data_IF_211349787540
#
_entry.id   IF_211349787540
#
_cell.length_a   1.000
_cell.length_b   1.000
_cell.length_c   1.000
_cell.angle_alpha   90.00
_cell.angle_beta   90.00
_cell.angle_gamma   90.00
#
_symmetry.space_group_name_H-M   'P 1'
#
loop_
_entity.id
_entity.type
_entity.pdbx_description
1 polymer ?
#
# COMPACT_ATOMS: atom_id res chain seq x y z
N UNK A 1 -14.38 32.13 0.61
CA UNK A 1 -15.19 31.09 -0.34
C UNK A 1 -15.35 29.90 0.09
N UNK A 2 -16.16 29.26 0.50
CA UNK A 2 -16.25 27.90 0.93
C UNK A 2 -16.26 27.14 -0.38
N UNK A 3 -15.53 26.47 -0.72
CA UNK A 3 -15.67 25.53 -2.04
C UNK A 3 -16.34 24.13 -1.56
N UNK A 4 -17.56 23.76 -1.32
CA UNK A 4 -18.30 22.88 -0.66
C UNK A 4 -17.75 21.55 -2.12
N UNK A 5 -17.00 20.63 -2.07
CA UNK A 5 -16.66 19.88 -2.81
C UNK A 5 -17.69 18.51 -2.08
N UNK A 6 -18.87 18.21 -2.22
CA UNK A 6 -19.96 17.52 -2.00
C UNK A 6 -19.35 16.07 -1.05
N UNK A 7 -19.76 15.93 0.46
CA UNK A 7 -19.44 15.37 1.29
C UNK A 7 -19.66 13.80 1.07
N UNK A 8 -19.97 13.07 -0.31
CA UNK A 8 -20.12 12.04 -0.65
C UNK A 8 -18.81 11.77 -1.75
N UNK A 9 -18.53 12.98 -1.83
CA UNK A 9 -17.16 12.80 -2.90
C UNK A 9 -15.69 12.85 -1.60
N UNK A 10 -15.75 13.39 -0.67
CA UNK A 10 -15.06 13.88 0.59
C UNK A 10 -15.11 12.57 1.79
N UNK A 11 -15.78 11.81 1.26
CA UNK A 11 -16.16 10.57 2.43
C UNK A 11 -16.10 8.92 2.06
N UNK A 12 -15.25 8.24 2.63
CA UNK A 12 -15.13 6.66 2.45
C UNK A 12 -15.18 5.39 3.27
N UNK A 13 -15.54 4.57 2.72
CA UNK A 13 -15.79 3.24 4.27
C UNK A 13 -14.07 2.28 3.75
N UNK A 14 -13.89 1.98 5.10
CA UNK A 14 -12.43 1.23 4.97
C UNK A 14 -12.93 0.09 5.43
N UNK A 15 -14.53 -0.59 5.17
CA UNK A 15 -14.91 -1.64 4.84
C UNK A 15 -14.74 -2.59 4.44
N UNK A 16 -13.52 -3.97 4.53
CA UNK A 16 -13.76 -4.94 3.89
C UNK A 16 -14.19 -5.86 3.83
N UNK A 17 -14.90 -6.12 2.70
CA UNK A 17 -16.39 -6.97 2.74
C UNK A 17 -15.59 -8.20 1.98
N UNK A 18 -16.32 -9.77 2.46
CA UNK A 18 -16.03 -10.88 1.93
C UNK A 18 -17.12 -11.46 1.60
N UNK A 19 -17.03 -11.68 0.17
CA UNK A 19 -18.41 -12.41 -0.60
C UNK A 19 -19.45 -12.12 -0.86
N UNK A 20 -19.62 -10.48 -1.02
CA UNK A 20 -21.30 -9.88 -0.28
C UNK A 20 -21.32 -10.11 -1.67
N UNK A 21 -23.29 -10.59 -1.85
CA UNK A 21 -24.08 -10.43 -2.75
C UNK A 21 -24.60 -8.89 -3.49
N UNK A 22 -24.04 -8.49 -4.27
CA UNK A 22 -25.28 -7.34 -4.83
C UNK A 22 -26.53 -7.16 -5.00
N UNK A 23 -27.25 -6.37 -4.73
CA UNK A 23 -28.96 -5.97 -5.25
C UNK A 23 -28.40 -5.66 -6.59
N UNK A 24 -29.05 -6.07 -7.75
CA UNK A 24 -29.35 -6.38 -9.18
C UNK A 24 -30.75 -5.39 -9.46
N UNK A 25 -31.12 -4.28 -9.83
CA UNK A 25 -32.23 -3.69 -10.50
C UNK A 25 -31.65 -3.56 -11.64
N UNK A 26 -32.97 -4.83 -13.25
CA UNK A 26 -32.58 -4.69 -14.62
C UNK A 26 -32.23 -6.14 -14.44
N UNK A 27 -31.78 -6.40 -15.68
CA UNK A 27 -31.03 -7.99 -15.93
C UNK A 27 -29.89 -7.66 -16.14
N UNK A 28 -29.04 -8.83 -16.03
CA UNK A 28 -27.25 -8.39 -16.27
C UNK A 28 -27.41 -10.32 -17.44
N UNK A 29 -26.79 -9.22 -18.39
CA UNK A 29 -26.55 -10.68 -19.65
C UNK A 29 -26.31 -11.79 -19.11
N UNK A 30 -26.45 -12.81 -19.64
CA UNK A 30 -26.59 -14.40 -19.29
C UNK A 30 -24.90 -14.89 -19.94
N UNK A 31 -24.71 -14.10 -20.93
CA UNK A 31 -23.20 -14.41 -21.35
C UNK A 31 -21.90 -13.10 -20.77
N UNK A 32 -22.30 -12.57 -19.59
CA UNK A 32 -21.26 -11.70 -18.98
C UNK A 32 -21.20 -12.92 -18.10
N UNK A 33 -19.37 -12.72 -17.97
CA UNK A 33 -18.76 -13.57 -17.10
C UNK A 33 -17.23 -13.13 -16.65
N UNK A 34 -16.72 -13.47 -15.35
CA UNK A 34 -15.01 -13.03 -15.41
C UNK A 34 -15.47 -12.33 -14.30
N UNK A 35 -14.85 -11.29 -14.09
CA UNK A 35 -14.38 -10.32 -12.69
C UNK A 35 -13.79 -8.69 -12.94
N UNK A 36 -14.78 -8.03 -12.64
CA UNK A 36 -14.03 -6.69 -12.58
C UNK A 36 -13.37 -5.53 -11.07
N UNK A 37 -11.98 -5.33 -11.56
CA UNK A 37 -11.66 -4.86 -10.40
C UNK A 37 -11.70 -3.63 -10.41
N UNK A 38 -11.58 -2.56 -9.32
CA UNK A 38 -11.80 -1.23 -9.13
C UNK A 38 -10.77 -0.71 -8.10
N UNK A 39 -10.15 0.02 -8.31
CA UNK A 39 -9.34 0.59 -6.89
C UNK A 39 -9.59 1.67 -6.46
N UNK A 40 -10.23 2.03 -5.52
CA UNK A 40 -10.81 3.37 -4.87
C UNK A 40 -9.34 3.90 -3.36
N UNK A 41 -9.08 5.16 -3.49
CA UNK A 41 -8.48 5.22 -1.89
C UNK A 41 -9.50 5.75 -0.93
N UNK A 42 -8.75 5.11 0.45
CA UNK A 42 -10.24 5.22 1.30
C UNK A 42 -9.24 5.87 2.88
N UNK A 43 -8.58 6.95 2.76
CA UNK A 43 -8.05 7.21 3.88
C UNK A 43 -6.93 6.71 4.38
N UNK A 44 -6.27 7.04 5.79
CA UNK A 44 -5.14 6.72 6.23
C UNK A 44 -5.58 5.91 7.56
N UNK A 45 -4.54 5.62 8.70
CA UNK A 45 -4.54 4.56 9.85
C UNK A 45 -5.23 5.95 10.69
N UNK A 46 -4.84 7.64 10.38
CA UNK A 46 -4.86 8.25 11.27
C UNK A 46 -5.95 9.22 10.92
N UNK A 47 -6.66 9.07 9.57
CA UNK A 47 -7.97 9.96 9.18
C UNK A 47 -8.83 10.18 10.05
N UNK A 48 -9.74 11.09 10.33
CA UNK A 48 -10.72 11.12 11.22
C UNK A 48 -12.13 9.95 10.85
N UNK A 49 -12.58 9.55 11.67
CA UNK A 49 -13.62 8.82 11.67
C UNK A 49 -15.14 9.40 12.40
N UNK A 50 -16.18 9.04 11.79
CA UNK A 50 -17.09 9.32 11.97
C UNK A 50 -18.46 7.66 11.87
N UNK A 51 -18.15 7.08 13.14
CA UNK A 51 -18.77 5.51 12.47
C UNK A 51 -17.78 4.77 11.74
N UNK A 52 -18.84 4.50 10.34
CA UNK A 52 -17.85 4.13 9.46
C UNK A 52 -17.52 4.71 8.44
N UNK A 53 -17.59 6.17 8.73
CA UNK A 53 -17.13 6.89 8.04
C UNK A 53 -16.15 7.55 7.64
N UNK A 54 -14.89 7.59 7.05
CA UNK A 54 -13.71 8.31 6.80
C UNK A 54 -13.85 9.38 6.17
N UNK A 55 -12.94 10.79 7.08
CA UNK A 55 -13.33 11.73 6.35
C UNK A 55 -11.30 12.23 5.65
N UNK A 56 -11.61 13.46 5.24
CA UNK A 56 -10.30 13.99 5.19
C UNK A 56 -9.60 14.38 6.72
N UNK A 57 -8.21 13.97 6.27
CA UNK A 57 -7.10 14.13 7.41
C UNK A 57 -7.08 15.86 8.31
N UNK A 58 -7.39 15.50 9.21
CA UNK A 58 -7.43 16.85 10.28
C UNK A 58 -6.85 18.53 9.38
N UNK A 59 -5.30 17.91 8.87
CA UNK A 59 -4.65 19.24 7.83
C UNK A 59 -5.23 19.53 6.83
N UNK A 60 -7.01 19.09 6.01
CA UNK A 60 -7.33 19.28 5.15
C UNK A 60 -6.74 18.16 4.01
N UNK A 61 -5.38 17.17 3.96
CA UNK A 61 -4.77 16.39 3.22
C UNK A 61 -6.34 15.34 2.23
N UNK A 62 -6.35 15.59 1.16
CA UNK A 62 -7.27 14.69 0.29
C UNK A 62 -7.35 13.12 0.81
N UNK A 63 -8.77 12.61 0.67
CA UNK A 63 -8.83 11.20 0.65
C UNK A 63 -7.94 10.59 -0.54
N UNK A 64 -7.69 11.17 -1.30
CA UNK A 64 -6.77 10.22 -2.88
C UNK A 64 -5.35 10.42 -2.20
N UNK A 65 -5.07 10.56 -1.31
CA UNK A 65 -3.74 10.02 -0.78
C UNK A 65 -3.85 9.03 0.04
N UNK A 66 -5.00 8.55 0.09
CA UNK A 66 -5.34 7.25 1.78
C UNK A 66 -4.88 5.82 0.83
N UNK A 67 -5.16 4.81 1.66
CA UNK A 67 -4.63 3.30 1.47
C UNK A 67 -5.50 3.40 -0.04
N UNK A 68 -4.99 2.09 -1.03
CA UNK A 68 -5.55 1.81 -1.72
C UNK A 68 -7.01 0.63 -1.18
N UNK A 69 -7.98 0.41 -1.53
CA UNK A 69 -8.68 -0.23 -1.77
C UNK A 69 -9.04 -0.92 -2.92
N UNK A 70 -9.18 -2.89 -2.78
CA UNK A 70 -9.43 -3.08 -4.29
C UNK A 70 -10.97 -3.36 -4.25
N UNK A 71 -11.41 -3.37 -5.19
CA UNK A 71 -12.97 -4.04 -5.20
C UNK A 71 -13.02 -4.97 -6.35
N UNK A 72 -13.09 -6.00 -6.17
CA UNK A 72 -13.84 -6.86 -7.08
C UNK A 72 -15.37 -8.08 -6.97
N UNK A 73 -15.57 -7.00 -8.70
CA UNK A 73 -17.06 -7.90 -8.91
C UNK A 73 -17.10 -8.84 -9.54
N UNK A 74 -18.23 -10.16 -9.12
CA UNK A 74 -18.01 -11.52 -9.64
C UNK A 74 -18.92 -11.53 -10.40
N UNK A 75 -19.11 -11.76 -11.72
CA UNK A 75 -19.85 -12.43 -12.58
C UNK A 75 -19.97 -13.83 -12.68
N UNK A 76 -19.57 -14.78 -11.82
CA UNK A 76 -19.48 -16.79 -11.62
C UNK A 76 -20.82 -17.43 -11.97
N UNK A 77 -21.95 -16.47 -11.63
CA UNK A 77 -23.21 -17.03 -11.64
C UNK A 77 -24.26 -16.00 -12.52
N UNK A 78 -25.09 -16.46 -13.33
CA UNK A 78 -26.48 -15.98 -14.09
C UNK A 78 -27.05 -15.29 -13.34
N UNK A 79 -27.34 -13.47 -13.86
CA UNK A 79 -28.19 -12.76 -13.29
C UNK A 79 -27.45 -12.42 -11.50
N UNK A 80 -26.13 -12.58 -11.23
CA UNK A 80 -26.09 -12.28 -9.98
C UNK A 80 -24.71 -11.35 -9.99
N UNK A 81 -24.12 -11.01 -8.91
CA UNK A 81 -22.89 -9.98 -9.17
C UNK A 81 -22.83 -10.48 -7.34
N UNK A 82 -21.38 -11.21 -7.45
CA UNK A 82 -20.57 -10.92 -5.94
C UNK A 82 -19.94 -9.56 -5.48
N UNK A 83 -19.49 -9.43 -4.46
CA UNK A 83 -18.24 -8.16 -3.99
C UNK A 83 -17.61 -8.60 -2.91
N UNK A 84 -15.95 -8.61 -3.14
CA UNK A 84 -15.32 -8.57 -2.58
C UNK A 84 -14.43 -7.12 -2.43
N UNK A 85 -14.02 -7.00 -1.30
CA UNK A 85 -13.21 -5.40 -0.95
C UNK A 85 -11.70 -6.02 0.36
N UNK A 86 -10.72 -5.31 -0.25
CA UNK A 86 -9.68 -5.40 0.40
C UNK A 86 -8.70 -4.22 0.31
N UNK A 87 -8.33 -3.77 1.37
CA UNK A 87 -7.26 -2.63 1.46
C UNK A 87 -5.80 -3.45 0.94
N UNK A 88 -5.23 -2.86 0.10
CA UNK A 88 -4.03 -3.20 -0.44
C UNK A 88 -2.85 -2.50 0.29
N UNK A 89 -3.01 -3.51 2.15
CA UNK A 89 -1.53 -3.36 2.83
C UNK A 89 -0.05 -3.80 2.70
N UNK A 90 0.27 -2.80 2.09
CA UNK A 90 1.49 -3.13 1.63
C UNK A 90 2.45 -2.86 3.31
N UNK A 91 3.69 -3.63 3.40
CA UNK A 91 4.82 -3.21 4.64
C UNK A 91 4.77 -1.94 5.18
N UNK A 92 4.76 -0.69 4.57
CA UNK A 92 4.32 0.61 5.27
C UNK A 92 2.82 0.90 5.66
N UNK A 93 1.94 0.22 5.17
CA UNK A 93 0.84 0.28 6.24
C UNK A 93 0.64 -0.64 7.69
N UNK A 94 1.16 -1.54 7.86
CA UNK A 94 1.31 -1.69 9.40
C UNK A 94 2.70 -0.86 9.81
N UNK A 95 3.46 -0.56 9.11
CA UNK A 95 4.58 0.60 9.97
C UNK A 95 4.12 1.74 10.13
N UNK A 96 2.74 2.28 9.62
CA UNK A 96 1.96 3.70 9.68
C UNK A 96 1.18 2.88 11.04
N UNK A 97 0.28 2.11 10.90
CA UNK A 97 -0.56 1.51 12.05
C UNK A 97 0.00 1.61 13.05
N UNK A 98 0.90 0.50 13.67
CA UNK A 98 2.04 0.15 14.33
C UNK A 98 2.68 1.67 14.83
N UNK A 99 2.87 3.16 14.29
CA UNK A 99 3.33 3.87 14.47
C UNK A 99 2.51 5.48 14.50
N UNK A 100 1.14 5.15 14.82
CA UNK A 100 0.28 5.67 14.48
C UNK A 100 0.07 6.72 16.20
N UNK A 101 -0.98 8.03 16.08
CA UNK A 101 -0.90 8.93 17.20
C UNK A 101 -1.32 8.17 18.09
N UNK A 102 -0.80 8.17 19.39
CA UNK A 102 -1.41 7.26 20.86
C UNK A 102 -0.35 5.99 20.94
N UNK A 103 0.19 5.36 19.83
CA UNK A 103 1.06 4.48 19.96
C UNK A 103 2.23 4.07 20.74
N UNK A 104 2.84 3.21 21.08
CA UNK A 104 4.51 3.11 21.72
C UNK A 104 5.32 3.80 20.69
N UNK A 105 4.89 3.42 19.38
CA UNK A 105 6.30 4.13 18.41
C UNK A 105 5.97 5.40 17.80
N UNK A 106 4.90 5.67 18.15
CA UNK A 106 4.51 7.15 17.36
C UNK A 106 5.14 8.28 17.04
N UNK A 107 6.69 8.07 17.67
CA UNK A 107 7.89 9.36 17.33
C UNK A 107 8.56 9.05 15.86
N UNK A 108 7.98 7.53 15.57
CA UNK A 108 8.51 7.20 13.95
C UNK A 108 7.40 7.35 13.06
N UNK A 109 6.19 8.32 13.36
CA UNK A 109 4.84 8.04 12.83
C UNK A 109 4.94 8.60 11.45
N UNK A 110 4.41 8.66 10.85
CA UNK A 110 4.09 8.87 9.33
C UNK A 110 3.30 10.94 9.30
N UNK A 111 3.73 11.50 8.37
CA UNK A 111 2.76 12.89 8.48
C UNK A 111 2.32 13.16 6.82
N UNK A 112 1.23 14.11 6.85
CA UNK A 112 0.59 14.11 5.36
C UNK A 112 1.63 15.40 4.94
N UNK A 113 2.58 15.56 3.80
CA UNK A 113 2.87 16.53 3.22
C UNK A 113 2.74 16.68 1.71
N UNK A 114 1.27 17.14 1.70
CA UNK A 114 0.60 17.70 0.22
C UNK A 114 0.22 15.87 0.43
N UNK A 115 0.83 15.46 -1.02
CA UNK A 115 0.41 13.98 -1.43
C UNK A 115 1.43 13.08 -1.27
N UNK A 116 2.10 13.30 0.07
CA UNK A 116 2.91 12.32 0.23
C UNK A 116 2.98 11.88 1.65
N UNK A 117 2.47 10.86 2.33
CA UNK A 117 2.76 10.60 3.58
C UNK A 117 4.43 9.96 4.07
N UNK A 118 4.85 10.66 5.06
CA UNK A 118 6.76 10.70 5.01
C UNK A 118 6.95 10.45 6.89
N UNK A 119 7.65 9.69 6.95
CA UNK A 119 8.26 9.58 8.18
C UNK A 119 9.77 9.89 7.98
N UNK A 120 10.24 11.17 9.45
CA UNK A 120 11.56 11.19 8.71
C UNK A 120 11.95 9.65 9.37
N UNK A 121 12.03 8.75 9.90
CA UNK A 121 12.49 7.50 10.15
C UNK A 121 12.72 6.66 9.39
N UNK A 122 11.57 6.22 8.78
CA UNK A 122 11.27 4.93 8.18
C UNK A 122 10.95 5.42 6.48
N UNK A 123 10.63 6.43 6.32
CA UNK A 123 10.20 7.45 4.64
C UNK A 123 9.21 7.41 4.56
N UNK A 124 8.94 6.98 2.96
CA UNK A 124 7.74 7.38 2.37
C UNK A 124 6.79 6.24 2.14
N UNK A 125 5.53 6.18 2.44
CA UNK A 125 4.37 5.47 1.96
C UNK A 125 3.80 5.06 0.69
N UNK A 126 4.20 3.42 0.17
CA UNK A 126 3.45 3.38 -1.08
C UNK A 126 2.21 2.91 -0.72
N UNK A 127 1.58 3.46 -0.50
CA UNK A 127 -0.03 3.66 -0.49
C UNK A 127 -1.13 2.70 -1.41
N UNK A 128 -0.69 2.22 -2.78
CA UNK A 128 -0.97 1.02 -4.03
C UNK A 128 -2.14 1.16 -3.45
N UNK A 129 -2.76 2.62 -4.29
CA UNK A 129 -4.10 3.41 -4.90
C UNK A 129 -4.72 3.95 -5.88
N UNK A 130 -3.17 3.91 -6.65
CA UNK A 130 -3.59 4.79 -8.37
C UNK A 130 -3.95 3.98 -9.42
N UNK A 131 -3.62 2.66 -9.60
CA UNK A 131 -3.81 1.58 -10.84
C UNK A 131 -4.04 0.47 -10.37
N UNK A 132 -4.43 -0.63 -10.80
CA UNK A 132 -4.55 -2.44 -11.33
C UNK A 132 -4.09 -2.58 -12.69
N UNK A 133 -2.98 -2.99 -13.41
CA UNK A 133 -2.65 -3.41 -14.23
C UNK A 133 -2.44 -5.14 -14.22
N UNK A 134 -2.86 -5.63 -15.05
CA UNK A 134 -3.05 -7.24 -15.55
C UNK A 134 -2.02 -7.51 -16.32
N UNK A 135 -1.14 -8.77 -16.26
CA UNK A 135 -0.24 -8.98 -16.78
C UNK A 135 -0.20 -10.25 -17.71
N UNK A 136 -0.03 -11.06 -17.98
CA UNK A 136 0.06 -12.61 -18.48
C UNK A 136 1.31 -12.99 -19.61
N UNK A 137 2.96 -12.88 -19.18
CA UNK A 137 3.56 -13.46 -19.58
C UNK A 137 3.30 -14.81 -20.19
N UNK A 138 4.02 -14.88 -21.76
CA UNK A 138 3.65 -16.43 -22.53
C UNK A 138 4.06 -17.21 -21.74
N UNK A 139 3.14 -18.53 -21.32
CA UNK A 139 3.66 -19.49 -20.46
C UNK A 139 3.87 -19.38 -19.18
N UNK A 140 2.68 -18.35 -18.29
CA UNK A 140 2.91 -17.89 -17.06
C UNK A 140 1.32 -17.49 -16.87
N UNK A 141 0.89 -17.85 -15.29
CA UNK A 141 -0.03 -17.45 -15.29
C UNK A 141 -0.92 -15.90 -14.82
N UNK A 142 -2.05 -15.22 -15.07
CA UNK A 142 -2.60 -14.37 -15.13
C UNK A 142 -2.36 -13.37 -13.52
N UNK A 143 -1.40 -12.17 -13.71
CA UNK A 143 -1.23 -11.98 -12.55
C UNK A 143 -1.66 -10.35 -12.64
N UNK A 144 -1.96 -9.72 -11.57
CA UNK A 144 -2.63 -8.24 -11.35
C UNK A 144 -1.77 -7.52 -10.47
N UNK A 145 -1.02 -6.06 -11.01
CA UNK A 145 -0.44 -5.52 -9.92
C UNK A 145 -1.11 -4.35 -9.43
N UNK A 146 -1.36 -4.04 -8.43
CA UNK A 146 -1.36 -2.71 -7.62
C UNK A 146 -0.12 -1.53 -7.54
N UNK A 147 -0.65 -0.15 -8.19
CA UNK A 147 0.25 0.38 -8.49
C UNK A 147 0.24 2.11 -7.58
N UNK A 148 1.15 2.74 -7.90
CA UNK A 148 1.43 3.79 -7.16
C UNK A 148 2.52 4.83 -7.71
N UNK A 149 2.39 5.99 -7.98
CA UNK A 149 3.30 7.26 -8.44
C UNK A 149 4.53 6.57 -7.31
N UNK A 150 4.62 6.36 -6.16
CA UNK A 150 5.37 6.94 -5.33
C UNK A 150 5.47 4.69 -4.75
N UNK A 151 6.81 4.26 -4.70
CA UNK A 151 6.63 3.01 -4.16
C UNK A 151 6.88 2.31 -5.78
N UNK A 152 7.53 0.70 -5.28
CA UNK A 152 7.26 -0.40 -6.33
C UNK A 152 6.12 -0.57 -6.40
N UNK A 153 5.35 -1.71 -6.90
CA UNK A 153 4.30 -2.10 -7.99
C UNK A 153 4.22 -3.23 -6.74
N UNK A 154 3.01 -3.76 -6.13
CA UNK A 154 3.25 -4.96 -5.86
C UNK A 154 2.09 -5.42 -6.63
N UNK A 155 2.51 -7.00 -6.49
CA UNK A 155 1.39 -8.25 -6.89
C UNK A 155 0.49 -8.50 -5.88
N UNK A 156 -0.68 -8.52 -6.77
CA UNK A 156 -1.90 -9.28 -5.52
C UNK A 156 -2.60 -10.41 -6.25
N UNK A 157 -2.86 -11.40 -5.25
CA UNK A 157 -3.55 -12.45 -5.05
C UNK A 157 -4.53 -12.14 -5.72
N UNK A 158 -5.51 -12.45 -6.76
CA UNK A 158 -6.85 -11.75 -7.57
C UNK A 158 -8.13 -12.77 -7.32
N UNK A 159 -7.43 -13.26 -6.06
CA UNK A 159 -8.89 -14.08 -5.59
C UNK A 159 -9.34 -13.39 -4.22
N UNK A 160 -8.30 -13.22 -3.17
CA UNK A 160 -8.15 -13.16 -1.51
C UNK A 160 -7.82 -11.78 -1.58
N UNK A 161 -7.41 -11.07 -2.77
CA UNK A 161 -6.82 -9.31 -3.00
C UNK A 161 -6.07 -8.98 -1.77
N UNK A 162 -5.21 -10.16 -2.17
CA UNK A 162 -3.70 -10.02 -0.58
C UNK A 162 -2.66 -9.41 -1.23
N UNK A 163 -2.27 -8.49 -1.06
CA UNK A 163 -0.64 -8.03 -1.48
C UNK A 163 0.32 -8.93 -1.10
N UNK A 164 1.18 -9.90 -2.19
CA UNK A 164 1.75 -10.83 -2.45
C UNK A 164 3.25 -10.33 -2.25
N UNK A 165 3.83 -9.52 -2.97
CA UNK A 165 5.26 -9.19 -3.20
C UNK A 165 5.42 -7.83 -4.05
N UNK A 166 6.56 -6.57 -3.48
CA UNK A 166 6.85 -5.99 -4.45
C UNK A 166 7.37 -6.64 -5.97
N UNK A 167 7.39 -5.74 -6.78
CA UNK A 167 8.13 -5.99 -8.20
C UNK A 167 9.46 -6.13 -8.45
N UNK A 168 10.26 -6.79 -8.59
CA UNK A 168 11.67 -6.03 -8.74
C UNK A 168 12.54 -6.66 -7.36
N UNK A 169 13.81 -6.83 -7.52
CA UNK A 169 14.52 -7.03 -6.28
C UNK A 169 14.97 -5.30 -6.09
N UNK A 170 15.07 -4.71 -4.71
CA UNK A 170 15.43 -3.39 -4.23
C UNK A 170 16.35 -2.56 -5.08
N UNK A 171 17.81 -3.35 -5.90
CA UNK A 171 18.50 -3.03 -6.41
C UNK A 171 18.24 -2.44 -7.76
N UNK A 172 16.97 -2.88 -8.29
CA UNK A 172 16.37 -3.02 -9.79
C UNK A 172 16.12 -1.31 -9.71
N UNK A 173 15.53 -0.63 -8.92
CA UNK A 173 14.69 0.27 -8.53
C UNK A 173 15.71 1.67 -8.19
N UNK A 174 15.82 2.65 -8.76
CA UNK A 174 16.50 3.78 -8.26
C UNK A 174 15.47 4.20 -7.56
N UNK A 175 16.43 5.02 -5.98
CA UNK A 175 15.12 6.00 -5.04
C UNK A 175 15.69 7.52 -5.71
N UNK A 176 14.68 8.15 -5.32
CA UNK A 176 14.95 9.37 -5.74
C UNK A 176 15.57 9.59 -4.42
N UNK A 177 15.84 9.98 -3.43
CA UNK A 177 16.73 10.16 -2.50
C UNK A 177 17.46 9.01 -1.94
N UNK A 178 18.93 9.12 -2.06
CA UNK A 178 19.18 8.21 -1.42
C UNK A 178 19.97 8.24 -0.26
N UNK A 179 18.73 7.98 0.75
CA UNK A 179 18.85 8.43 2.07
C UNK A 179 18.67 6.66 2.92
N UNK A 180 18.66 5.47 2.36
CA UNK A 180 18.38 4.39 2.76
C UNK A 180 17.49 4.38 4.04
N UNK A 181 16.30 4.90 3.61
CA UNK A 181 15.27 4.40 4.58
C UNK A 181 14.75 3.23 4.39
N UNK A 182 14.09 2.77 5.26
CA UNK A 182 13.14 1.50 5.67
C UNK A 182 12.30 1.17 3.90
N UNK A 183 11.06 2.77 4.20
CA UNK A 183 10.81 2.84 2.97
C UNK A 183 10.96 3.54 2.18
N UNK A 184 12.07 3.07 1.36
CA UNK A 184 12.49 3.89 0.02
C UNK A 184 11.44 4.86 -0.85
N UNK A 185 12.09 6.05 -1.19
CA UNK A 185 11.10 6.76 -2.29
C UNK A 185 11.41 6.13 -3.56
N UNK A 186 10.90 5.22 -3.87
CA UNK A 186 11.17 5.04 -5.40
C UNK A 186 9.65 5.68 -6.57
N UNK A 187 10.68 6.85 -7.47
CA UNK A 187 9.26 6.90 -8.32
C UNK A 187 8.89 6.65 -9.17
N UNK A 188 7.77 6.18 -9.92
CA UNK A 188 7.61 5.45 -10.88
C UNK A 188 5.98 5.67 -11.42
N UNK A 189 6.05 5.15 -12.37
CA UNK A 189 4.74 5.66 -13.30
C UNK A 189 3.54 4.26 -12.46
N UNK A 190 2.61 5.28 -11.80
CA UNK A 190 1.33 4.25 -11.19
C UNK A 190 0.80 3.84 -12.63
N UNK A 191 0.52 4.04 -13.78
CA UNK A 191 0.31 3.48 -15.22
C UNK A 191 1.36 2.52 -15.99
N UNK A 192 2.02 1.68 -15.74
CA UNK A 192 2.48 0.97 -16.78
C UNK A 192 1.75 0.29 -17.35
N UNK A 193 2.31 -0.21 -18.58
CA UNK A 193 1.25 -0.73 -20.14
C UNK A 193 2.14 -2.18 -20.15
N UNK A 194 0.96 -2.79 -20.08
CA UNK A 194 1.58 -4.61 -20.30
C UNK A 194 0.89 -4.62 -21.95
N UNK A 195 2.04 -5.33 -22.98
CA UNK A 195 1.72 -5.75 -24.13
C UNK A 195 1.23 -7.19 -24.56
N UNK A 196 0.20 -7.42 -24.57
CA UNK A 196 0.41 -9.17 -24.90
C UNK A 196 0.61 -9.15 -26.29
N UNK A 197 0.36 -8.44 -27.21
CA UNK A 197 1.01 -8.71 -28.55
C UNK A 197 2.58 -9.04 -28.24
N UNK A 198 2.93 -8.57 -27.45
CA UNK A 198 5.29 -8.36 -27.74
C UNK A 198 5.16 -9.53 -26.10
N UNK A 199 4.42 -9.28 -25.67
CA UNK A 199 4.64 -9.84 -24.00
C UNK A 199 5.78 -8.97 -23.58
N UNK A 200 5.85 -7.72 -23.16
CA UNK A 200 6.16 -6.87 -22.72
C UNK A 200 5.84 -6.01 -21.68
N UNK A 201 6.41 -5.27 -20.52
CA UNK A 201 5.81 -4.71 -19.70
C UNK A 201 6.56 -3.34 -19.80
N UNK A 202 5.87 -2.69 -20.54
CA UNK A 202 6.83 -1.20 -20.40
C UNK A 202 6.10 -0.08 -18.98
N UNK A 203 7.27 -0.02 -18.61
CA UNK A 203 7.51 0.77 -17.09
C UNK A 203 8.47 1.57 -16.93
N UNK A 204 8.20 2.87 -16.17
CA UNK A 204 9.89 4.09 -15.55
C UNK A 204 10.18 4.05 -14.50
N UNK A 205 10.73 4.26 -14.11
CA UNK A 205 11.69 4.80 -12.92
C UNK A 205 12.15 6.16 -12.95
N UNK A 206 11.86 7.20 -12.87
CA UNK A 206 11.69 7.98 -12.61
C UNK A 206 12.49 9.27 -11.59
N UNK A 207 12.77 10.62 -11.74
CA UNK A 207 13.22 11.08 -10.55
C UNK A 207 13.33 12.52 -10.63
N UNK A 208 12.83 13.57 -10.20
CA UNK A 208 13.46 15.08 -9.69
C UNK A 208 14.87 15.32 -9.18
N UNK A 209 15.68 16.60 -9.75
CA UNK A 209 17.16 17.00 -9.16
C UNK A 209 15.99 17.52 -7.23
N UNK A 210 16.82 17.28 -6.12
CA UNK A 210 16.41 17.12 -4.95
C UNK A 210 15.67 19.11 -5.08
N UNK A 211 16.93 19.91 -5.50
CA UNK A 211 16.29 21.28 -5.56
C UNK A 211 14.38 21.89 -6.02
N UNK A 212 14.41 20.66 -6.79
CA UNK A 212 13.10 20.74 -7.87
C UNK A 212 12.10 19.68 -6.74
N UNK A 213 12.45 18.72 -5.94
CA UNK A 213 11.46 18.19 -5.04
C UNK A 213 10.92 18.66 -4.16
N UNK A 214 12.25 19.52 -3.19
CA UNK A 214 12.29 20.45 -2.23
C UNK A 214 11.72 21.34 -2.50
N UNK A 215 11.95 22.17 -3.21
CA UNK A 215 10.25 23.22 -4.29
C UNK A 215 8.94 22.79 -4.12
N UNK A 216 8.70 21.60 -4.66
CA UNK A 216 7.52 20.82 -4.64
C UNK A 216 7.29 20.77 -3.24
N UNK A 217 7.71 20.13 -2.37
CA UNK A 217 7.15 19.66 -0.79
C UNK A 217 7.25 21.18 0.13
N UNK A 218 8.20 21.87 -0.06
CA UNK A 218 8.46 23.14 0.44
C UNK A 218 7.79 24.62 0.02
N UNK A 219 7.16 24.26 -0.57
CA UNK A 219 6.15 25.79 -1.45
C UNK A 219 4.91 26.08 -0.75
N UNK A 220 4.90 25.36 0.41
CA UNK A 220 3.61 25.32 1.06
C UNK A 220 3.90 25.81 2.33
N UNK A 221 5.12 25.47 2.80
CA UNK A 221 5.29 25.51 3.74
C UNK A 221 6.37 26.18 4.58
N UNK A 222 6.77 27.11 3.81
CA UNK A 222 7.97 27.51 4.06
C UNK A 222 8.67 28.06 5.79
N UNK A 223 7.92 28.75 6.46
CA UNK A 223 7.98 29.06 7.96
C UNK A 223 8.37 27.46 9.01
N UNK A 224 8.17 26.55 8.99
CA UNK A 224 8.12 25.59 10.02
C UNK A 224 8.87 24.59 9.97
N UNK A 225 9.64 24.03 8.67
CA UNK A 225 10.18 23.09 7.97
C UNK A 225 11.43 22.92 8.53
N UNK A 226 12.20 24.39 8.36
CA UNK A 226 14.12 23.66 8.09
C UNK A 226 14.26 23.19 9.64
N UNK A 227 13.90 22.87 10.82
CA UNK A 227 14.01 21.74 11.81
C UNK A 227 13.98 20.96 11.61
N UNK A 228 12.80 20.44 11.31
CA UNK A 228 12.49 19.37 10.56
C UNK A 228 13.04 18.31 9.78
N UNK A 229 13.52 18.65 8.56
CA UNK A 229 14.09 18.06 7.21
C UNK A 229 15.69 18.61 7.24
N UNK A 230 15.77 19.16 8.20
CA UNK A 230 17.59 19.59 8.68
C UNK A 230 18.06 18.53 8.74
N UNK A 231 18.31 17.31 9.32
CA UNK A 231 18.53 16.17 9.17
C UNK A 231 18.75 15.39 7.92
N UNK A 232 17.48 15.76 7.34
CA UNK A 232 17.78 15.39 5.86
C UNK A 232 18.51 16.04 4.85
N UNK A 233 18.32 16.79 5.01
CA UNK A 233 19.27 17.87 4.29
C UNK A 233 21.07 18.07 4.62
N UNK A 234 21.25 17.84 5.50
CA UNK A 234 22.40 17.69 6.50
C UNK A 234 22.98 16.32 6.44
N UNK A 235 21.96 15.35 5.78
CA UNK A 235 22.45 13.62 5.60
C UNK A 235 22.93 14.06 4.05
N UNK A 236 21.82 14.47 3.53
CA UNK A 236 22.11 14.49 2.44
C UNK A 236 23.55 15.06 1.37
N UNK A 237 23.77 16.50 2.13
CA UNK A 237 24.31 17.48 1.39
C UNK A 237 26.26 16.45 2.03
N UNK A 238 26.59 15.59 3.11
CA UNK A 238 27.05 15.04 3.20
C UNK A 238 27.40 13.87 2.24
N UNK A 239 26.15 13.58 0.99
CA UNK A 239 26.73 12.30 0.16
C UNK A 239 27.73 12.60 -1.00
N UNK A 240 28.65 12.32 -1.91
CA UNK A 240 29.04 12.71 -3.11
C UNK A 240 28.43 13.36 -4.19
N UNK A 241 29.09 14.83 -4.87
CA UNK A 241 28.55 15.37 -5.53
C UNK A 241 28.05 14.08 -6.71
N UNK A 242 28.26 13.13 -7.05
CA UNK A 242 27.82 12.47 -8.14
C UNK A 242 26.35 11.97 -7.68
N UNK A 243 26.61 11.81 -6.42
CA UNK A 243 24.65 11.22 -5.90
C UNK A 243 23.67 12.71 -5.66
N UNK A 244 24.44 13.22 -6.04
CA UNK A 244 24.00 15.04 -5.56
C UNK A 244 23.32 15.56 -6.92
N UNK A 245 23.72 15.22 -7.84
CA UNK A 245 23.36 15.48 -9.54
C UNK A 245 22.13 14.58 -9.98
N UNK A 246 21.16 14.42 -10.36
CA UNK A 246 20.83 13.43 -11.00
C UNK A 246 20.10 13.94 -12.55
N UNK A 247 21.30 14.95 -13.11
CA UNK A 247 21.12 15.52 -14.79
C UNK A 247 21.55 14.85 -15.18
N UNK A 248 22.68 13.75 -14.95
CA UNK A 248 23.48 13.14 -16.44
C UNK A 248 23.84 11.79 -15.78
N UNK A 249 22.88 10.56 -15.82
CA UNK A 249 23.21 9.55 -15.78
C UNK A 249 22.90 9.03 -17.04
N UNK A 250 23.71 8.48 -18.63
CA UNK A 250 23.38 8.72 -19.35
C UNK A 250 23.34 6.93 -19.08
N UNK A 251 22.28 6.51 -20.10
CA UNK A 251 21.85 5.08 -19.85
C UNK A 251 22.40 4.55 -20.43
N UNK A 252 23.86 4.08 -19.76
CA UNK A 252 24.74 2.96 -20.60
C UNK A 252 24.54 1.74 -20.36
N UNK A 253 23.52 1.04 -21.48
CA UNK A 253 23.63 -0.79 -21.72
C UNK A 253 23.98 -1.66 -20.93
N UNK A 254 22.88 -2.68 -20.93
CA UNK A 254 22.59 -3.73 -20.64
C UNK A 254 23.77 -4.02 -19.18
N UNK A 255 22.70 -3.92 -18.05
CA UNK A 255 23.50 -4.26 -16.49
C UNK A 255 23.97 -5.46 -17.16
N UNK A 256 25.47 -6.39 -16.68
CA UNK A 256 25.95 -7.04 -17.19
C UNK A 256 25.51 -8.24 -16.28
N UNK A 257 25.21 -9.23 -16.50
CA UNK A 257 24.74 -10.67 -15.70
C UNK A 257 25.83 -11.36 -14.58
N UNK A 258 26.89 -10.51 -14.29
CA UNK A 258 27.87 -10.98 -13.76
C UNK A 258 28.14 -10.42 -12.29
N UNK A 259 27.26 -9.39 -12.14
CA UNK A 259 26.95 -8.19 -11.03
C UNK A 259 26.25 -8.71 -10.20
N UNK A 260 25.20 -9.53 -10.56
CA UNK A 260 24.11 -10.76 -9.75
C UNK A 260 25.18 -11.30 -8.35
N UNK A 261 26.65 -11.66 -8.95
CA UNK A 261 27.00 -12.59 -8.05
C UNK A 261 28.32 -11.97 -6.57
N UNK A 262 28.10 -10.78 -6.92
CA UNK A 262 29.39 -10.59 -5.74
C UNK A 262 28.88 -9.31 -4.62
N UNK A 263 28.56 -10.38 -3.06
CA UNK A 263 28.83 -9.84 -1.92
C UNK A 263 28.21 -8.48 -1.37
N UNK A 264 27.19 -8.91 -0.50
CA UNK A 264 26.86 -8.23 0.21
C UNK A 264 27.54 -8.11 1.53
N UNK A 265 28.14 -6.75 2.40
CA UNK A 265 28.80 -6.61 3.60
C UNK A 265 28.49 -4.91 3.35
N UNK A 266 27.69 -4.39 4.26
CA UNK A 266 28.03 -3.31 5.57
C UNK A 266 26.93 -2.71 5.90
N UNK A 267 26.02 -2.30 5.94
CA UNK A 267 24.69 -1.98 6.60
C UNK A 267 23.95 -2.97 7.78
N UNK A 268 24.50 -4.24 7.95
CA UNK A 268 24.02 -5.14 8.33
C UNK A 268 23.26 -5.35 9.76
N UNK A 269 23.72 -4.62 10.91
CA UNK A 269 23.21 -4.60 12.45
C UNK A 269 21.59 -4.12 12.96
N UNK A 270 21.68 -3.08 12.36
CA UNK A 270 20.62 -1.89 13.28
C UNK A 270 19.06 -2.45 11.97
N UNK A 271 19.35 -2.87 10.92
CA UNK A 271 18.53 -3.16 9.81
C UNK A 271 18.15 -4.22 10.00
N UNK A 272 18.87 -5.39 10.71
CA UNK A 272 18.40 -6.76 11.09
C UNK A 272 17.76 -6.91 12.06
N UNK A 273 18.50 -5.75 12.68
CA UNK A 273 17.55 -5.99 14.74
C UNK A 273 16.43 -5.39 14.25
N UNK A 274 15.79 -4.96 13.33
CA UNK A 274 14.68 -3.76 12.89
C UNK A 274 13.71 -5.20 12.13
N UNK A 275 13.96 -5.59 11.01
CA UNK A 275 13.37 -6.75 10.43
C UNK A 275 13.19 -7.80 11.34
N UNK A 276 13.94 -8.59 12.54
CA UNK A 276 13.96 -9.21 12.95
C UNK A 276 12.76 -9.00 14.21
N UNK A 277 12.71 -8.08 15.17
CA UNK A 277 11.39 -7.45 15.76
C UNK A 277 10.26 -7.40 14.75
N UNK A 278 10.24 -7.27 13.77
CA UNK A 278 9.07 -6.91 12.69
C UNK A 278 8.20 -8.13 12.40
N UNK A 279 9.39 -9.21 12.22
CA UNK A 279 9.39 -10.72 11.72
C UNK A 279 8.24 -11.18 13.16
N UNK A 280 9.13 -10.88 14.52
CA UNK A 280 8.19 -11.13 15.69
C UNK A 280 6.97 -10.91 15.86
N UNK A 281 6.52 -9.10 16.10
CA UNK A 281 5.47 -8.62 15.59
C UNK A 281 4.30 -9.36 15.00
N UNK A 282 4.83 -9.36 13.51
CA UNK A 282 3.67 -10.27 12.63
C UNK A 282 3.54 -11.65 12.90
N UNK A 283 4.46 -12.53 13.38
CA UNK A 283 4.33 -13.75 13.78
C UNK A 283 3.27 -13.79 15.22
N UNK A 284 3.57 -12.51 16.28
CA UNK A 284 2.49 -12.66 17.08
C UNK A 284 1.12 -11.96 16.86
N UNK A 285 1.15 -11.01 15.57
CA UNK A 285 -0.16 -11.01 15.55
C UNK A 285 -0.92 -11.94 14.60
N UNK A 286 -0.43 -13.03 13.63
CA UNK A 286 -0.75 -14.38 13.70
C UNK A 286 -1.11 -15.42 14.39
N UNK A 287 -0.04 -15.36 15.53
CA UNK A 287 -0.47 -16.44 16.25
C UNK A 287 -2.10 -16.11 17.17
N UNK A 288 -2.04 -14.41 17.58
CA UNK A 288 -3.02 -14.03 18.17
C UNK A 288 -4.74 -13.86 17.38
N UNK A 289 -4.22 -13.74 16.05
CA UNK A 289 -5.48 -14.10 15.48
C UNK A 289 -5.71 -15.64 15.29
N UNK A 290 -5.01 -16.36 15.27
CA UNK A 290 -5.34 -17.73 15.03
C UNK A 290 -5.84 -18.08 16.53
N UNK A 291 -5.31 -17.79 17.71
CA UNK A 291 -6.12 -18.13 19.25
C UNK A 291 -7.46 -17.61 19.20
N UNK A 292 -7.90 -16.44 18.50
CA UNK A 292 -8.66 -15.66 18.50
C UNK A 292 -9.80 -16.13 17.79
N UNK A 293 -9.60 -16.84 16.93
CA UNK A 293 -10.35 -18.03 15.76
C UNK A 293 -10.83 -19.34 16.02
N UNK A 294 -9.46 -19.84 17.25
CA UNK A 294 -9.95 -20.83 17.90
C UNK A 294 -10.81 -21.03 19.45
N UNK A 295 -10.52 -19.37 19.75
CA UNK A 295 -11.36 -18.93 20.88
C UNK A 295 -12.80 -18.94 20.33
N UNK A 296 -13.26 -18.31 18.90
CA UNK A 296 -14.27 -17.95 18.93
C UNK A 296 -15.31 -19.66 18.14
N UNK A 297 -14.37 -20.79 17.97
CA UNK A 297 -14.75 -22.08 17.67
C UNK A 297 -15.13 -22.55 18.38
N UNK A 298 -14.32 -22.78 19.86
CA UNK A 298 -14.88 -23.41 20.90
C UNK A 298 -16.34 -22.64 21.69
N UNK A 299 -16.22 -21.16 21.65
CA UNK A 299 -17.21 -20.10 22.58
C UNK A 299 -18.22 -20.75 21.52
N UNK A 300 -18.79 -21.10 20.19
CA UNK A 300 -19.62 -21.33 19.13
C UNK A 300 -20.11 -22.83 19.14
N UNK A 301 -18.80 -23.72 19.79
CA UNK A 301 -19.34 -25.53 20.47
C UNK A 301 -19.81 -25.08 21.79
N UNK A 302 -19.69 -25.10 22.82
CA UNK A 302 -20.11 -24.94 23.84
C UNK A 302 -21.22 -24.39 23.95
N UNK A 303 -21.50 -23.02 23.14
CA UNK A 303 -22.98 -22.48 22.57
C UNK A 303 -24.01 -23.69 21.89
N UNK A 304 -23.47 -24.72 21.31
CA UNK A 304 -24.50 -25.41 20.30
C UNK A 304 -24.65 -26.60 21.69
N UNK A 305 -23.61 -27.27 22.40
CA UNK A 305 -24.19 -28.13 23.36
C UNK A 305 -24.82 -27.29 24.39
N UNK A 306 -24.99 -26.34 24.71
CA UNK A 306 -25.71 -25.29 26.17
C UNK A 306 -27.17 -25.33 25.44
N UNK A 307 -27.17 -25.14 23.86
CA UNK A 307 -28.57 -25.12 23.33
C UNK A 307 -29.14 -27.36 23.19
N UNK A 308 -28.50 -27.74 23.00
CA UNK A 308 -28.98 -28.94 22.57
C UNK A 308 -29.18 -29.22 24.26
N UNK A 309 -28.32 -29.25 25.26
CA UNK A 309 -29.02 -29.23 27.02
C UNK A 309 -30.32 -28.79 27.26
N UNK A 310 -30.43 -27.48 26.71
CA UNK A 310 -31.87 -26.98 26.97
C UNK A 310 -32.87 -27.32 26.47
N UNK A 311 -32.68 -28.06 25.00
CA UNK A 311 -33.41 -29.05 24.39
C UNK A 311 -34.42 -29.52 24.89
N UNK A 312 -33.24 -31.16 26.11
CA UNK A 312 -33.58 -32.09 26.20
C UNK A 312 -34.44 -31.44 27.84
N UNK A 313 -33.78 -30.19 28.58
CA UNK A 313 -34.89 -30.11 29.67
C UNK A 313 -36.03 -29.39 29.24
N UNK A 314 -36.47 -29.09 28.25
CA UNK A 314 -37.46 -28.70 27.65
C UNK A 314 -38.61 -29.62 27.39
N UNK A 315 -38.80 -31.04 27.63
CA UNK A 315 -39.40 -32.41 27.31
C UNK A 315 -39.63 -33.00 28.38
#
# INVERSE_FOLDING_TARGET
>A
MTNIIPMSILTVRQEELSDTQMIVDGTIPNDLSGHIFLLAPVGHVDSKRDGALVFPSKDGTPLFNGNGMIYRLDFDKPGTVGLKSKIAKTPCYYADDATKPGSEYQEYGFRNFGLARLSISLGVRSVANTALVPLKFAGEDERMLVTCDVGRPYEIDTHSLEVVTPIGWNKEWREQLPIHLPFEMVMNTAHPFFDAHTNEMFTVNYGKSLPTFLSTIFKSEVGKLSSAFKGMIERFAKLPEEKQNIKNLEIEKEIPRELFNKETDESSERVKSFWQRLRELLKREKEEQEQQEENEGNARELLSELKQLMIVVKQ
#
